data_IF_065267715646
#
_entry.id   IF_065267715646
#
_cell.length_a   1.000
_cell.length_b   1.000
_cell.length_c   1.000
_cell.angle_alpha   90.00
_cell.angle_beta   90.00
_cell.angle_gamma   90.00
#
_symmetry.space_group_name_H-M   'P 1'
#
loop_
_entity.id
_entity.type
_entity.pdbx_description
1 polymer ?
2 non-polymer ?
3 water ?
#
# COMPACT_ATOMS: atom_id res chain seq x y z
N UNK A 6 2.47 -18.83 -21.33
CA UNK A 6 2.86 -18.29 -22.67
C UNK A 6 2.18 -16.91 -22.88
N UNK A 7 1.66 -16.36 -21.80
CA UNK A 7 0.78 -15.19 -21.90
C UNK A 7 1.48 -13.82 -22.02
N UNK A 8 2.77 -13.72 -21.73
CA UNK A 8 3.46 -12.44 -21.94
C UNK A 8 3.58 -12.24 -23.45
N UNK A 9 3.82 -13.38 -24.10
CA UNK A 9 3.88 -13.49 -25.55
C UNK A 9 2.52 -13.10 -26.22
N UNK A 10 1.42 -13.57 -25.68
CA UNK A 10 0.11 -13.31 -26.29
C UNK A 10 -0.43 -11.89 -26.05
N UNK A 11 -0.02 -11.30 -24.94
CA UNK A 11 -0.38 -9.93 -24.62
C UNK A 11 0.20 -9.06 -25.76
N UNK A 12 1.51 -9.23 -25.93
CA UNK A 12 2.35 -8.66 -26.95
C UNK A 12 1.68 -8.62 -28.33
N UNK A 13 1.00 -9.71 -28.68
CA UNK A 13 0.36 -9.87 -30.00
C UNK A 13 -0.98 -9.16 -30.15
N UNK A 14 -1.56 -8.72 -29.05
CA UNK A 14 -2.89 -8.11 -29.10
C UNK A 14 -2.83 -6.59 -29.24
N UNK A 15 -3.82 -6.03 -29.90
CA UNK A 15 -3.99 -4.58 -30.01
C UNK A 15 -5.45 -4.21 -29.55
N UNK A 16 -6.04 -5.07 -28.71
CA UNK A 16 -7.37 -4.86 -28.10
C UNK A 16 -7.16 -4.87 -26.54
N UNK A 17 -7.21 -3.67 -25.94
CA UNK A 17 -7.06 -3.46 -24.49
C UNK A 17 -7.81 -4.52 -23.63
N UNK A 18 -9.08 -4.74 -23.91
CA UNK A 18 -9.88 -5.65 -23.12
C UNK A 18 -9.39 -7.07 -23.25
N UNK A 19 -8.95 -7.42 -24.46
CA UNK A 19 -8.36 -8.74 -24.66
C UNK A 19 -7.09 -8.91 -23.81
N UNK A 20 -6.28 -7.86 -23.72
CA UNK A 20 -5.07 -7.91 -22.96
C UNK A 20 -5.40 -8.07 -21.47
N UNK A 21 -6.47 -7.43 -21.04
CA UNK A 21 -6.94 -7.50 -19.68
C UNK A 21 -7.46 -8.93 -19.42
N UNK A 22 -8.25 -9.46 -20.33
CA UNK A 22 -8.72 -10.82 -20.17
C UNK A 22 -7.56 -11.84 -20.03
N UNK A 23 -6.54 -11.69 -20.86
CA UNK A 23 -5.35 -12.55 -20.83
C UNK A 23 -4.52 -12.37 -19.58
N UNK A 24 -4.40 -11.13 -19.11
CA UNK A 24 -3.81 -10.95 -17.79
C UNK A 24 -4.57 -11.72 -16.69
N UNK A 25 -5.88 -11.71 -16.75
CA UNK A 25 -6.68 -12.30 -15.70
C UNK A 25 -6.58 -13.84 -15.86
N UNK A 26 -6.68 -14.32 -17.11
CA UNK A 26 -6.34 -15.72 -17.44
C UNK A 26 -5.06 -16.19 -16.85
N UNK A 27 -3.98 -15.45 -17.07
CA UNK A 27 -2.66 -15.88 -16.62
C UNK A 27 -2.60 -15.99 -15.11
N UNK A 28 -3.13 -14.98 -14.42
CA UNK A 28 -3.07 -14.94 -12.97
C UNK A 28 -3.84 -16.11 -12.41
N UNK A 29 -4.98 -16.43 -13.04
CA UNK A 29 -5.92 -17.43 -12.54
C UNK A 29 -5.43 -18.83 -12.94
N UNK A 30 -5.41 -19.10 -14.26
CA UNK A 30 -5.06 -20.40 -14.85
C UNK A 30 -3.64 -20.84 -14.57
N UNK A 31 -2.68 -19.92 -14.61
CA UNK A 31 -1.29 -20.28 -14.48
C UNK A 31 -0.84 -20.16 -13.06
N UNK A 32 -1.20 -19.08 -12.39
CA UNK A 32 -0.68 -18.84 -11.02
C UNK A 32 -1.68 -19.26 -9.96
N UNK A 33 -2.84 -19.71 -10.34
CA UNK A 33 -3.72 -20.26 -9.30
C UNK A 33 -4.47 -19.27 -8.41
N UNK A 34 -4.43 -17.94 -8.70
CA UNK A 34 -5.37 -17.02 -7.95
C UNK A 34 -6.77 -17.33 -8.34
N UNK A 35 -7.63 -17.41 -7.35
CA UNK A 35 -8.96 -17.98 -7.53
C UNK A 35 -9.92 -16.99 -8.25
N UNK A 36 -9.94 -15.71 -7.85
CA UNK A 36 -10.79 -14.70 -8.45
C UNK A 36 -9.94 -13.50 -8.87
N UNK A 37 -10.03 -13.12 -10.13
CA UNK A 37 -9.24 -12.04 -10.69
C UNK A 37 -10.22 -11.17 -11.44
N UNK A 38 -10.38 -9.98 -10.89
CA UNK A 38 -11.35 -9.01 -11.39
C UNK A 38 -10.58 -7.79 -11.91
N UNK A 39 -10.93 -7.37 -13.12
CA UNK A 39 -10.28 -6.17 -13.67
C UNK A 39 -11.32 -5.16 -14.16
N UNK A 40 -11.24 -3.95 -13.63
CA UNK A 40 -12.19 -2.88 -13.89
C UNK A 40 -11.43 -1.69 -14.41
N UNK A 42 -11.58 2.48 -15.63
CA UNK A 42 -12.32 3.76 -15.53
C UNK A 42 -12.84 4.21 -16.90
N UNK A 43 -14.02 4.80 -16.94
CA UNK A 43 -14.45 5.43 -18.21
C UNK A 43 -13.58 6.69 -18.45
N UNK A 44 -13.87 7.38 -19.56
CA UNK A 44 -13.06 8.51 -19.97
C UNK A 44 -13.17 9.68 -18.99
N UNK A 45 -14.30 9.84 -18.35
CA UNK A 45 -14.49 10.87 -17.35
C UNK A 45 -13.91 10.44 -16.01
N UNK A 46 -13.56 9.16 -15.87
CA UNK A 46 -13.00 8.65 -14.61
C UNK A 46 -13.93 8.83 -13.42
N UNK A 47 -15.22 8.75 -13.66
CA UNK A 47 -16.17 8.73 -12.57
C UNK A 47 -16.95 7.44 -12.51
N UNK A 48 -16.67 6.51 -13.42
CA UNK A 48 -17.17 5.13 -13.26
C UNK A 48 -16.10 4.13 -13.64
N UNK A 49 -16.31 2.88 -13.23
CA UNK A 49 -15.49 1.75 -13.64
C UNK A 49 -16.32 0.74 -14.43
N UNK A 50 -15.85 0.33 -15.60
CA UNK A 50 -16.56 -0.70 -16.23
C UNK A 50 -15.84 -2.07 -15.97
N UNK A 51 -16.64 -3.11 -15.79
CA UNK A 51 -16.11 -4.39 -15.36
C UNK A 51 -15.69 -5.12 -16.64
N UNK A 52 -14.40 -5.32 -16.85
CA UNK A 52 -13.85 -5.83 -18.12
C UNK A 52 -13.52 -7.33 -18.13
N UNK A 53 -12.91 -7.81 -17.04
CA UNK A 53 -12.56 -9.21 -16.88
C UNK A 53 -12.90 -9.68 -15.48
N UNK A 54 -13.42 -10.91 -15.43
CA UNK A 54 -13.76 -11.62 -14.18
C UNK A 54 -13.43 -13.05 -14.47
N UNK A 55 -12.39 -13.53 -13.87
CA UNK A 55 -12.10 -14.93 -13.99
C UNK A 55 -12.35 -15.54 -12.58
N UNK A 56 -12.86 -16.77 -12.56
CA UNK A 56 -13.04 -17.51 -11.32
C UNK A 56 -14.41 -17.39 -10.68
N UNK A 57 -15.23 -16.47 -11.19
CA UNK A 57 -16.59 -16.32 -10.66
C UNK A 57 -17.50 -16.96 -11.67
N UNK A 58 -18.14 -18.07 -11.27
CA UNK A 58 -19.01 -18.83 -12.21
C UNK A 58 -20.31 -18.06 -12.48
N UNK A 59 -20.90 -18.29 -13.65
CA UNK A 59 -22.27 -17.81 -13.96
C UNK A 59 -22.28 -16.25 -14.00
N UNK A 60 -21.26 -15.68 -14.62
CA UNK A 60 -21.07 -14.24 -14.58
C UNK A 60 -20.29 -13.80 -15.79
N UNK A 61 -20.88 -12.87 -16.46
CA UNK A 61 -20.24 -12.20 -17.56
C UNK A 61 -20.28 -10.75 -17.10
N UNK A 62 -19.09 -10.13 -16.96
CA UNK A 62 -18.95 -8.75 -16.53
C UNK A 62 -19.38 -7.69 -17.61
N UNK A 63 -19.54 -8.07 -18.87
CA UNK A 63 -19.98 -7.13 -19.95
C UNK A 63 -21.22 -6.30 -19.61
N UNK A 64 -21.09 -4.99 -19.68
CA UNK A 64 -22.19 -4.11 -19.40
C UNK A 64 -22.25 -3.67 -17.95
N UNK A 65 -21.43 -4.27 -17.09
CA UNK A 65 -21.49 -3.87 -15.72
C UNK A 65 -20.68 -2.59 -15.58
N UNK A 66 -21.27 -1.55 -14.97
CA UNK A 66 -20.58 -0.26 -14.79
C UNK A 66 -20.90 0.18 -13.38
N UNK A 67 -19.90 0.69 -12.69
CA UNK A 67 -20.00 0.88 -11.25
C UNK A 67 -19.55 2.31 -10.92
N UNK A 68 -20.25 3.00 -9.99
CA UNK A 68 -19.76 4.38 -9.61
C UNK A 68 -18.42 4.46 -8.89
N UNK A 69 -17.57 5.42 -9.24
CA UNK A 69 -16.33 5.64 -8.52
C UNK A 69 -16.56 6.68 -7.50
N UNK A 70 -17.26 6.35 -6.44
CA UNK A 70 -17.44 7.25 -5.38
C UNK A 70 -17.32 6.33 -4.18
N UNK A 71 -17.97 6.74 -3.10
CA UNK A 71 -17.75 6.10 -1.82
C UNK A 71 -18.40 4.71 -1.82
N UNK A 72 -19.37 4.49 -2.73
CA UNK A 72 -20.06 3.19 -2.79
C UNK A 72 -19.07 2.09 -3.13
N UNK A 73 -17.94 2.46 -3.73
CA UNK A 73 -16.97 1.45 -4.13
C UNK A 73 -15.99 1.21 -3.01
N UNK A 74 -16.26 1.76 -1.83
CA UNK A 74 -15.36 1.58 -0.67
C UNK A 74 -13.87 1.59 -1.03
N UNK A 75 -13.20 0.47 -0.82
CA UNK A 75 -11.78 0.43 -0.93
C UNK A 75 -11.32 0.33 -2.39
N UNK A 76 -12.21 -0.10 -3.29
CA UNK A 76 -11.85 -0.06 -4.69
C UNK A 76 -11.66 1.39 -5.16
N UNK A 77 -12.62 2.22 -4.82
CA UNK A 77 -12.47 3.65 -5.10
C UNK A 77 -11.21 4.25 -4.45
N UNK A 78 -10.92 3.85 -3.20
CA UNK A 78 -9.71 4.40 -2.54
C UNK A 78 -8.47 3.97 -3.22
N UNK A 79 -8.41 2.69 -3.63
CA UNK A 79 -7.28 2.22 -4.43
C UNK A 79 -7.06 3.13 -5.68
N UNK A 80 -8.16 3.34 -6.40
CA UNK A 80 -8.11 4.08 -7.67
C UNK A 80 -7.63 5.54 -7.40
N UNK A 81 -8.24 6.20 -6.42
CA UNK A 81 -7.92 7.60 -6.06
C UNK A 81 -6.46 7.79 -5.56
N UNK A 82 -5.99 6.89 -4.70
CA UNK A 82 -4.70 7.04 -4.03
C UNK A 82 -3.58 6.32 -4.77
N UNK A 83 -3.93 5.57 -5.81
CA UNK A 83 -2.94 4.71 -6.56
C UNK A 83 -2.14 3.86 -5.58
N UNK A 84 -2.81 3.31 -4.59
CA UNK A 84 -2.14 2.52 -3.59
C UNK A 84 -2.72 1.08 -3.61
N UNK A 85 -1.83 0.08 -3.49
CA UNK A 85 -2.22 -1.32 -3.20
C UNK A 85 -2.88 -1.35 -1.84
N UNK A 86 -4.10 -1.86 -1.80
CA UNK A 86 -4.80 -2.11 -0.52
C UNK A 86 -4.83 -3.60 -0.30
N UNK A 88 -6.23 -6.30 2.03
CA UNK A 88 -7.28 -6.29 3.02
C UNK A 88 -7.47 -7.74 3.49
N UNK A 89 -6.94 -8.05 4.66
CA UNK A 89 -6.93 -9.47 5.09
C UNK A 89 -8.32 -9.89 5.56
N UNK A 90 -9.04 -8.95 6.16
CA UNK A 90 -10.41 -9.18 6.54
C UNK A 90 -11.11 -7.83 6.55
N UNK A 91 -12.10 -7.65 5.68
CA UNK A 91 -12.71 -6.32 5.62
C UNK A 91 -13.29 -5.82 6.94
N UNK A 92 -13.71 -6.71 7.83
CA UNK A 92 -14.40 -6.24 9.06
C UNK A 92 -13.40 -5.64 10.10
N UNK A 93 -12.10 -5.78 9.90
CA UNK A 93 -11.11 -5.18 10.79
C UNK A 93 -10.73 -3.74 10.35
N UNK A 94 -11.33 -3.23 9.27
CA UNK A 94 -11.02 -1.92 8.72
C UNK A 94 -12.19 -0.96 8.93
N UNK A 95 -11.93 0.37 8.83
CA UNK A 95 -13.03 1.34 8.96
C UNK A 95 -14.15 1.06 7.97
N UNK A 96 -15.33 1.51 8.36
CA UNK A 96 -16.60 1.35 7.67
C UNK A 96 -16.59 1.78 6.19
N UNK A 97 -15.93 2.87 5.89
CA UNK A 97 -15.80 3.31 4.51
C UNK A 97 -14.99 2.39 3.62
N UNK A 98 -14.43 1.28 4.15
CA UNK A 98 -13.80 0.29 3.29
C UNK A 98 -14.83 -0.61 2.62
N UNK A 99 -15.99 -0.84 3.24
CA UNK A 99 -16.93 -1.83 2.75
C UNK A 99 -17.49 -1.42 1.39
N UNK A 100 -17.71 -2.38 0.54
CA UNK A 100 -18.51 -2.15 -0.66
C UNK A 100 -19.96 -1.91 -0.32
N UNK A 101 -20.60 -0.95 -0.97
CA UNK A 101 -22.03 -0.70 -0.80
C UNK A 101 -22.76 -1.09 -2.10
N UNK A 102 -24.10 -1.05 -2.13
CA UNK A 102 -24.83 -1.10 -3.43
C UNK A 102 -24.36 0.00 -4.40
N UNK A 103 -24.07 -0.30 -5.68
CA UNK A 103 -24.35 -1.55 -6.38
C UNK A 103 -23.22 -2.56 -6.34
N UNK A 104 -22.02 -2.17 -5.82
CA UNK A 104 -20.86 -3.10 -5.84
C UNK A 104 -21.17 -4.43 -5.06
N UNK A 105 -21.96 -4.37 -4.02
CA UNK A 105 -22.14 -5.53 -3.16
C UNK A 105 -23.27 -6.47 -3.67
N UNK A 106 -23.82 -6.13 -4.83
CA UNK A 106 -24.76 -7.00 -5.54
C UNK A 106 -23.98 -7.96 -6.46
N UNK A 107 -22.66 -7.78 -6.58
CA UNK A 107 -21.88 -8.59 -7.51
C UNK A 107 -21.08 -9.66 -6.74
N UNK A 108 -21.36 -10.94 -7.02
CA UNK A 108 -20.69 -12.05 -6.34
C UNK A 108 -19.17 -11.98 -6.50
N UNK A 109 -18.73 -11.52 -7.67
CA UNK A 109 -17.32 -11.56 -8.03
C UNK A 109 -16.53 -10.63 -7.12
N UNK A 110 -17.21 -9.60 -6.58
CA UNK A 110 -16.68 -8.55 -5.74
C UNK A 110 -16.99 -8.73 -4.24
N UNK A 111 -17.65 -9.82 -3.87
CA UNK A 111 -18.05 -9.97 -2.46
C UNK A 111 -17.04 -10.64 -1.51
N UNK A 112 -15.78 -10.76 -1.86
CA UNK A 112 -14.83 -11.37 -0.95
C UNK A 112 -14.71 -10.48 0.29
N UNK A 113 -14.54 -11.09 1.45
CA UNK A 113 -14.22 -10.33 2.64
C UNK A 113 -12.71 -10.16 2.83
N UNK A 114 -11.93 -10.81 1.99
CA UNK A 114 -10.49 -10.74 2.05
C UNK A 114 -9.95 -10.58 0.62
N UNK A 115 -9.06 -9.60 0.38
CA UNK A 115 -8.63 -9.36 -0.99
C UNK A 115 -7.49 -8.38 -1.04
N UNK A 116 -6.90 -8.30 -2.22
CA UNK A 116 -5.99 -7.20 -2.63
C UNK A 116 -6.55 -6.44 -3.81
N UNK A 117 -6.51 -5.12 -3.70
CA UNK A 117 -6.83 -4.22 -4.86
C UNK A 117 -5.54 -3.49 -5.22
N UNK A 118 -5.25 -3.50 -6.51
CA UNK A 118 -3.99 -3.00 -7.02
C UNK A 118 -4.32 -2.06 -8.20
N UNK A 119 -3.80 -0.83 -8.20
CA UNK A 119 -4.20 0.15 -9.23
C UNK A 119 -3.46 -0.19 -10.51
N UNK A 120 -4.05 0.09 -11.67
CA UNK A 120 -3.32 0.01 -12.94
C UNK A 120 -2.94 1.46 -13.24
N UNK A 121 -1.66 1.75 -13.36
CA UNK A 121 -1.26 3.16 -13.34
C UNK A 121 -0.55 3.43 -14.62
N UNK A 122 -1.01 4.46 -15.31
CA UNK A 122 -0.33 4.95 -16.52
C UNK A 122 0.10 6.41 -16.29
N UNK A 123 1.40 6.65 -16.43
CA UNK A 123 2.00 7.98 -16.27
C UNK A 123 1.51 8.75 -15.02
N UNK A 124 1.58 8.09 -13.87
CA UNK A 124 1.12 8.74 -12.65
C UNK A 124 -0.39 8.87 -12.45
N UNK A 125 -1.21 8.29 -13.35
CA UNK A 125 -2.67 8.26 -13.07
C UNK A 125 -3.24 6.83 -13.10
N UNK A 126 -4.14 6.52 -12.17
CA UNK A 126 -4.85 5.26 -12.20
C UNK A 126 -5.82 5.29 -13.37
N UNK A 127 -5.78 4.26 -14.17
CA UNK A 127 -6.83 4.09 -15.15
C UNK A 127 -7.74 2.88 -14.90
N UNK A 128 -7.47 2.08 -13.87
CA UNK A 128 -8.36 0.97 -13.53
C UNK A 128 -7.75 0.22 -12.35
N UNK A 129 -8.25 -0.98 -12.02
CA UNK A 129 -7.82 -1.80 -10.89
C UNK A 129 -7.83 -3.30 -11.18
N UNK A 130 -6.89 -4.02 -10.56
CA UNK A 130 -7.05 -5.47 -10.34
C UNK A 130 -7.60 -5.67 -8.96
N UNK A 131 -8.66 -6.45 -8.81
CA UNK A 131 -9.15 -6.85 -7.48
C UNK A 131 -9.00 -8.38 -7.47
N UNK A 132 -8.24 -8.92 -6.51
CA UNK A 132 -7.86 -10.33 -6.53
C UNK A 132 -8.16 -10.94 -5.14
N UNK A 133 -8.69 -12.19 -5.14
CA UNK A 133 -8.93 -12.91 -3.89
C UNK A 133 -8.82 -14.42 -4.05
N UNK A 134 -8.54 -15.09 -2.91
CA UNK A 134 -8.55 -16.59 -2.82
C UNK A 134 -9.58 -16.90 -1.69
N UNK A 135 -10.80 -16.44 -1.84
CA UNK A 135 -11.73 -16.45 -0.70
C UNK A 135 -12.06 -17.85 -0.16
N UNK A 136 -11.83 -18.92 -0.95
CA UNK A 136 -12.20 -20.22 -0.44
C UNK A 136 -11.01 -20.84 0.31
N UNK A 137 -9.86 -20.19 0.23
CA UNK A 137 -8.71 -20.61 1.03
C UNK A 137 -8.70 -19.78 2.31
N UNK A 138 -8.24 -20.39 3.40
CA UNK A 138 -8.09 -19.62 4.62
C UNK A 138 -6.72 -18.90 4.63
N UNK A 139 -5.87 -19.17 3.64
CA UNK A 139 -4.61 -18.47 3.61
C UNK A 139 -4.77 -17.03 3.08
N UNK A 140 -4.53 -16.02 3.94
CA UNK A 140 -4.43 -14.59 3.53
C UNK A 140 -3.42 -14.29 2.44
N UNK A 141 -3.75 -13.37 1.52
CA UNK A 141 -2.76 -12.96 0.53
C UNK A 141 -1.61 -12.21 1.25
N UNK A 142 -0.39 -12.43 0.76
CA UNK A 142 0.82 -11.75 1.30
C UNK A 142 1.64 -10.89 0.31
N UNK A 143 2.74 -10.33 0.80
CA UNK A 143 3.58 -9.41 0.02
C UNK A 143 4.06 -10.06 -1.23
N UNK A 144 4.30 -11.37 -1.25
CA UNK A 144 4.71 -11.95 -2.55
C UNK A 144 3.52 -12.06 -3.50
N UNK A 145 2.31 -12.24 -2.97
CA UNK A 145 1.14 -12.26 -3.87
C UNK A 145 0.99 -10.85 -4.46
N UNK A 146 1.11 -9.82 -3.62
CA UNK A 146 1.07 -8.41 -4.07
C UNK A 146 2.14 -8.15 -5.14
N UNK A 147 3.38 -8.65 -5.00
CA UNK A 147 4.41 -8.47 -6.05
C UNK A 147 3.91 -9.11 -7.29
N UNK A 148 3.25 -10.26 -7.19
CA UNK A 148 2.86 -10.92 -8.43
C UNK A 148 1.73 -10.18 -9.19
N UNK A 149 0.80 -9.60 -8.43
CA UNK A 149 -0.36 -8.92 -8.97
C UNK A 149 0.12 -7.59 -9.60
N UNK A 150 0.97 -6.86 -8.87
CA UNK A 150 1.69 -5.66 -9.35
C UNK A 150 2.43 -5.88 -10.63
N UNK A 151 3.01 -7.07 -10.78
CA UNK A 151 3.67 -7.42 -12.03
C UNK A 151 2.67 -7.46 -13.18
N UNK A 152 1.50 -8.05 -12.98
CA UNK A 152 0.50 -8.15 -14.06
C UNK A 152 -0.18 -6.82 -14.36
N UNK A 153 -0.39 -6.00 -13.31
CA UNK A 153 -0.87 -4.61 -13.48
C UNK A 153 0.13 -3.81 -14.34
N UNK A 154 1.43 -3.95 -14.03
CA UNK A 154 2.52 -3.40 -14.86
C UNK A 154 2.52 -3.79 -16.32
N UNK A 155 2.40 -5.09 -16.61
CA UNK A 155 2.11 -5.57 -17.98
C UNK A 155 0.83 -5.01 -18.63
N UNK A 156 -0.29 -5.02 -17.91
CA UNK A 156 -1.50 -4.40 -18.48
C UNK A 156 -1.19 -2.92 -18.83
N UNK A 157 -0.58 -2.18 -17.92
CA UNK A 157 -0.34 -0.73 -18.05
C UNK A 157 0.61 -0.44 -19.27
N UNK A 158 1.78 -1.08 -19.30
CA UNK A 158 2.64 -1.08 -20.54
C UNK A 158 1.92 -1.36 -21.84
N UNK A 159 1.07 -2.38 -21.85
CA UNK A 159 0.38 -2.74 -23.06
C UNK A 159 -0.74 -1.73 -23.41
N UNK A 160 -1.42 -1.15 -22.40
CA UNK A 160 -2.39 -0.13 -22.68
C UNK A 160 -1.69 1.07 -23.39
N UNK A 161 -0.53 1.46 -22.87
CA UNK A 161 0.28 2.52 -23.42
C UNK A 161 0.69 2.22 -24.87
N UNK A 162 1.27 1.03 -25.12
CA UNK A 162 1.58 0.58 -26.48
C UNK A 162 0.36 0.66 -27.37
N UNK A 163 -0.78 0.12 -26.93
CA UNK A 163 -1.91 0.09 -27.80
C UNK A 163 -2.39 1.55 -28.07
N UNK A 164 -2.40 2.38 -27.04
CA UNK A 164 -2.89 3.75 -27.21
C UNK A 164 -2.00 4.57 -28.18
N UNK A 165 -0.69 4.45 -27.99
CA UNK A 165 0.33 5.17 -28.79
C UNK A 165 0.15 4.74 -30.25
N UNK A 166 -0.27 3.49 -30.43
CA UNK A 166 -0.42 2.89 -31.74
C UNK A 166 -1.69 3.29 -32.46
N UNK A 167 -2.81 3.29 -31.75
CA UNK A 167 -4.06 3.65 -32.39
C UNK A 167 -4.33 5.16 -32.43
N UNK A 168 -3.48 5.97 -31.80
CA UNK A 168 -3.69 7.43 -31.76
C UNK A 168 -3.71 7.95 -33.21
N UNK A 169 -4.83 8.57 -33.61
CA UNK A 169 -4.99 9.03 -34.99
C UNK A 169 -4.15 10.29 -35.29
N UNK B 1 27.67 -8.31 7.15
CA UNK B 1 28.54 -9.06 8.11
C UNK B 1 28.21 -8.76 9.57
N UNK B 2 29.25 -8.33 10.30
CA UNK B 2 29.24 -7.96 11.72
C UNK B 2 28.08 -6.99 12.07
N UNK B 3 27.82 -6.04 11.17
CA UNK B 3 26.88 -4.92 11.43
C UNK B 3 25.43 -5.36 11.71
N UNK B 4 24.79 -6.10 10.79
CA UNK B 4 23.40 -6.56 11.03
C UNK B 4 23.20 -7.46 12.27
N UNK B 5 24.14 -8.34 12.57
CA UNK B 5 23.99 -9.15 13.77
C UNK B 5 24.05 -8.33 15.09
N UNK B 6 24.96 -7.35 15.19
CA UNK B 6 25.04 -6.51 16.41
C UNK B 6 23.73 -5.77 16.64
N UNK B 7 23.17 -5.23 15.55
CA UNK B 7 21.91 -4.50 15.56
C UNK B 7 20.83 -5.46 16.04
N UNK B 8 20.76 -6.63 15.40
CA UNK B 8 19.80 -7.69 15.77
C UNK B 8 19.89 -8.15 17.24
N UNK B 9 21.10 -8.47 17.70
CA UNK B 9 21.33 -8.88 19.08
C UNK B 9 20.92 -7.83 20.10
N UNK B 10 21.30 -6.57 19.87
CA UNK B 10 20.97 -5.49 20.80
C UNK B 10 19.46 -5.16 20.93
N UNK B 11 18.69 -5.39 19.85
CA UNK B 11 17.21 -5.26 19.90
C UNK B 11 16.56 -6.37 20.74
N UNK B 12 16.96 -7.61 20.50
CA UNK B 12 16.46 -8.76 21.26
C UNK B 12 16.77 -8.67 22.78
N UNK B 13 17.87 -8.01 23.11
CA UNK B 13 18.33 -7.84 24.50
C UNK B 13 17.72 -6.59 25.11
N UNK B 14 17.30 -5.65 24.26
CA UNK B 14 16.78 -4.39 24.77
C UNK B 14 15.56 -4.63 25.64
N UNK B 15 15.41 -3.78 26.67
CA UNK B 15 14.25 -3.75 27.59
C UNK B 15 13.65 -2.33 27.69
N UNK B 16 14.02 -1.48 26.73
CA UNK B 16 13.43 -0.14 26.59
C UNK B 16 12.91 -0.01 25.13
N UNK B 17 11.63 0.32 24.98
CA UNK B 17 10.96 0.45 23.67
C UNK B 17 11.61 1.52 22.77
N UNK B 18 11.78 2.76 23.30
CA UNK B 18 12.43 3.87 22.54
C UNK B 18 13.81 3.49 22.06
N UNK B 19 14.53 2.71 22.86
CA UNK B 19 15.82 2.18 22.45
C UNK B 19 15.67 1.15 21.34
N UNK B 20 14.77 0.18 21.48
CA UNK B 20 14.53 -0.72 20.36
C UNK B 20 14.26 0.03 19.03
N UNK B 21 13.41 1.04 19.08
CA UNK B 21 13.00 1.82 17.89
C UNK B 21 14.22 2.58 17.36
N UNK B 22 14.98 3.23 18.24
CA UNK B 22 16.25 3.87 17.79
C UNK B 22 17.19 2.88 17.09
N UNK B 23 17.33 1.66 17.63
CA UNK B 23 18.13 0.64 16.98
C UNK B 23 17.57 0.18 15.66
N UNK B 24 16.24 0.03 15.59
CA UNK B 24 15.64 -0.23 14.28
C UNK B 24 16.07 0.78 13.22
N UNK B 25 15.96 2.06 13.54
CA UNK B 25 16.30 3.17 12.62
C UNK B 25 17.81 3.21 12.24
N UNK B 26 18.67 3.13 13.27
CA UNK B 26 20.09 2.89 13.05
C UNK B 26 20.31 1.65 12.15
N UNK B 27 19.68 0.54 12.45
CA UNK B 27 19.82 -0.61 11.56
C UNK B 27 19.59 -0.17 10.11
N UNK B 28 18.40 0.37 9.85
CA UNK B 28 17.99 0.74 8.48
C UNK B 28 18.93 1.79 7.84
N UNK B 29 19.37 2.79 8.60
CA UNK B 29 20.32 3.80 8.07
C UNK B 29 21.71 3.21 7.75
N UNK B 30 22.43 2.81 8.81
CA UNK B 30 23.81 2.25 8.72
C UNK B 30 23.93 0.96 7.92
N UNK B 31 23.03 0.00 8.12
CA UNK B 31 23.24 -1.31 7.50
C UNK B 31 22.56 -1.46 6.13
N UNK B 32 21.45 -0.76 5.94
CA UNK B 32 20.72 -0.91 4.69
C UNK B 32 20.83 0.38 3.86
N UNK B 33 21.30 1.46 4.48
CA UNK B 33 21.68 2.63 3.74
C UNK B 33 20.62 3.66 3.35
N UNK B 34 19.48 3.65 4.03
CA UNK B 34 18.43 4.62 3.74
C UNK B 34 18.81 5.90 4.43
N UNK B 35 18.65 7.00 3.71
CA UNK B 35 19.18 8.27 4.21
C UNK B 35 18.49 8.83 5.41
N UNK B 36 17.16 8.67 5.48
CA UNK B 36 16.33 9.29 6.51
C UNK B 36 15.37 8.22 7.01
N UNK B 37 15.38 8.01 8.33
CA UNK B 37 14.51 7.01 8.95
C UNK B 37 13.90 7.62 10.14
N UNK B 38 12.60 7.92 10.01
CA UNK B 38 11.84 8.51 11.09
C UNK B 38 10.91 7.47 11.68
N UNK B 39 10.78 7.51 13.00
CA UNK B 39 9.77 6.72 13.70
C UNK B 39 8.90 7.62 14.56
N UNK B 40 7.59 7.48 14.38
CA UNK B 40 6.63 8.25 15.09
C UNK B 40 5.70 7.28 15.80
N UNK B 42 2.16 6.76 18.26
CA UNK B 42 0.94 7.39 18.76
C UNK B 42 0.91 7.33 20.28
N UNK B 43 0.16 8.24 20.88
CA UNK B 43 -0.05 8.26 22.30
C UNK B 43 -1.19 7.28 22.54
N UNK B 44 -1.42 6.96 23.81
CA UNK B 44 -2.45 5.99 24.14
C UNK B 44 -3.78 6.41 23.55
N UNK B 45 -4.12 7.70 23.59
CA UNK B 45 -5.47 8.05 23.11
C UNK B 45 -5.54 8.12 21.58
N UNK B 46 -4.40 7.97 20.92
CA UNK B 46 -4.31 8.02 19.47
C UNK B 46 -4.78 9.37 18.95
N UNK B 47 -4.40 10.47 19.61
CA UNK B 47 -4.63 11.76 19.01
C UNK B 47 -3.36 12.57 18.84
N UNK B 48 -2.20 11.99 19.18
CA UNK B 48 -0.91 12.67 18.97
C UNK B 48 0.13 11.69 18.58
N UNK B 49 1.16 12.22 17.94
CA UNK B 49 2.28 11.46 17.51
C UNK B 49 3.47 12.17 18.13
N UNK B 50 4.38 11.39 18.73
CA UNK B 50 5.67 11.92 19.10
C UNK B 50 6.70 11.19 18.32
N UNK B 51 7.76 11.93 18.09
CA UNK B 51 8.85 11.51 17.29
C UNK B 51 9.76 10.71 18.26
N UNK B 52 10.30 9.58 17.83
CA UNK B 52 11.16 8.76 18.65
C UNK B 52 12.53 8.62 17.96
N UNK B 53 12.54 8.64 16.63
CA UNK B 53 13.81 8.62 15.97
C UNK B 53 13.68 9.51 14.73
N UNK B 54 14.77 10.20 14.41
CA UNK B 54 14.85 10.96 13.19
C UNK B 54 16.26 10.87 12.65
N UNK B 55 16.66 9.64 12.33
CA UNK B 55 17.98 9.37 11.85
C UNK B 55 18.22 9.96 10.46
N UNK B 56 19.39 10.61 10.27
CA UNK B 56 19.79 11.22 8.99
C UNK B 56 19.35 12.67 8.78
N UNK B 57 18.66 13.23 9.77
CA UNK B 57 18.39 14.63 9.83
C UNK B 57 19.20 15.27 10.94
N UNK B 58 20.01 16.27 10.60
CA UNK B 58 20.87 16.97 11.59
C UNK B 58 20.20 18.18 12.32
N UNK B 59 20.76 18.63 13.43
CA UNK B 59 20.24 19.84 14.15
C UNK B 59 18.74 19.69 14.55
N UNK B 60 18.36 18.45 14.85
CA UNK B 60 17.00 18.15 15.21
C UNK B 60 16.96 17.23 16.43
N UNK B 61 16.41 17.74 17.52
CA UNK B 61 16.15 16.94 18.72
C UNK B 61 14.60 16.94 18.87
N UNK B 62 13.97 15.77 18.62
CA UNK B 62 12.50 15.58 18.61
C UNK B 62 11.74 15.83 19.96
N UNK B 63 12.46 15.72 21.09
CA UNK B 63 11.88 15.91 22.41
C UNK B 63 10.82 17.03 22.47
N UNK B 64 9.63 16.70 22.93
CA UNK B 64 8.58 17.73 23.08
C UNK B 64 7.87 18.08 21.77
N UNK B 65 8.34 17.50 20.66
CA UNK B 65 7.56 17.49 19.40
C UNK B 65 6.39 16.52 19.51
N UNK B 66 5.22 17.09 19.74
CA UNK B 66 3.96 16.40 19.53
C UNK B 66 3.33 16.91 18.24
N UNK B 67 2.69 16.01 17.50
CA UNK B 67 2.11 16.31 16.21
C UNK B 67 0.66 15.89 16.29
N UNK B 68 -0.25 16.75 15.85
CA UNK B 68 -1.65 16.34 15.99
C UNK B 68 -1.89 15.13 15.07
N UNK B 69 -2.55 14.08 15.58
CA UNK B 69 -2.87 12.93 14.73
C UNK B 69 -4.23 13.15 14.12
N UNK B 70 -4.30 14.09 13.17
CA UNK B 70 -5.52 14.33 12.42
C UNK B 70 -5.17 14.58 10.95
N UNK B 71 -6.04 15.30 10.25
CA UNK B 71 -5.91 15.49 8.81
C UNK B 71 -4.67 16.29 8.41
N UNK B 72 -4.09 17.01 9.37
CA UNK B 72 -2.84 17.74 9.13
C UNK B 72 -1.70 16.81 8.97
N UNK B 73 -1.87 15.57 9.51
CA UNK B 73 -0.95 14.48 9.19
C UNK B 73 -0.91 13.91 7.78
N UNK B 74 -1.88 14.26 6.94
CA UNK B 74 -1.80 13.86 5.54
C UNK B 74 -1.61 12.36 5.35
N UNK B 75 -0.64 11.91 4.56
CA UNK B 75 -0.48 10.48 4.30
C UNK B 75 -0.09 9.65 5.58
N UNK B 76 0.63 10.30 6.52
CA UNK B 76 0.99 9.65 7.78
C UNK B 76 -0.26 9.30 8.58
N UNK B 77 -1.20 10.23 8.68
CA UNK B 77 -2.47 9.91 9.34
C UNK B 77 -3.27 8.76 8.65
N UNK B 78 -3.26 8.76 7.31
CA UNK B 78 -3.95 7.75 6.51
C UNK B 78 -3.39 6.39 6.90
N UNK B 79 -2.06 6.28 7.05
CA UNK B 79 -1.37 5.04 7.49
C UNK B 79 -1.85 4.53 8.85
N UNK B 80 -1.94 5.42 9.85
CA UNK B 80 -2.47 5.04 11.15
C UNK B 80 -3.86 4.52 11.07
N UNK B 81 -4.67 5.12 10.20
CA UNK B 81 -6.05 4.77 10.07
C UNK B 81 -6.21 3.45 9.32
N UNK B 82 -5.43 3.22 8.26
CA UNK B 82 -5.75 2.09 7.37
C UNK B 82 -4.77 0.96 7.36
N UNK B 83 -3.66 1.16 8.05
CA UNK B 83 -2.57 0.19 8.14
C UNK B 83 -2.04 -0.31 6.79
N UNK B 84 -2.01 0.57 5.81
CA UNK B 84 -1.39 0.20 4.56
C UNK B 84 0.01 0.79 4.52
N UNK B 85 0.84 0.23 3.66
CA UNK B 85 2.11 0.80 3.33
C UNK B 85 1.92 1.80 2.16
N UNK B 86 2.38 3.05 2.30
CA UNK B 86 2.35 4.03 1.19
C UNK B 86 3.73 4.24 0.59
N UNK B 88 5.37 6.73 -1.95
CA UNK B 88 5.01 8.01 -2.58
C UNK B 88 6.19 8.49 -3.46
N UNK B 89 5.93 8.73 -4.75
CA UNK B 89 6.95 9.24 -5.72
C UNK B 89 7.16 10.76 -5.54
N UNK B 90 6.06 11.51 -5.67
CA UNK B 90 6.03 12.96 -5.56
C UNK B 90 4.65 13.22 -4.96
N UNK B 91 4.64 13.54 -3.67
CA UNK B 91 3.37 13.73 -2.94
C UNK B 91 2.41 14.83 -3.50
N UNK B 92 2.91 15.72 -4.34
CA UNK B 92 2.04 16.70 -5.00
C UNK B 92 1.24 16.09 -6.13
N UNK B 93 1.64 14.88 -6.59
CA UNK B 93 0.90 14.20 -7.67
C UNK B 93 -0.27 13.41 -7.11
N UNK B 94 -0.54 13.57 -5.81
CA UNK B 94 -1.51 12.71 -5.13
C UNK B 94 -2.71 13.49 -4.62
N UNK B 95 -3.77 12.83 -4.12
CA UNK B 95 -4.91 13.60 -3.66
C UNK B 95 -4.52 14.59 -2.56
N UNK B 96 -5.42 15.52 -2.30
CA UNK B 96 -5.14 16.66 -1.45
C UNK B 96 -4.93 16.20 -0.04
N UNK B 97 -5.53 15.07 0.30
CA UNK B 97 -5.37 14.54 1.62
C UNK B 97 -4.04 13.79 1.94
N UNK B 98 -3.14 13.69 0.96
CA UNK B 98 -1.77 13.19 1.18
C UNK B 98 -0.78 14.18 1.78
N UNK B 99 -0.81 15.45 1.33
CA UNK B 99 0.15 16.49 1.68
C UNK B 99 0.16 16.65 3.18
N UNK B 100 1.36 16.70 3.76
CA UNK B 100 1.52 17.08 5.16
C UNK B 100 1.20 18.55 5.33
N UNK B 101 0.31 18.87 6.25
CA UNK B 101 -0.02 20.25 6.59
C UNK B 101 0.87 20.72 7.76
N UNK B 102 0.68 21.98 8.18
CA UNK B 102 1.33 22.48 9.37
C UNK B 102 0.74 21.80 10.64
N UNK B 103 1.57 21.41 11.64
CA UNK B 103 3.02 21.62 11.86
C UNK B 103 3.95 20.67 11.17
N UNK B 104 3.41 19.61 10.55
CA UNK B 104 4.28 18.58 9.98
C UNK B 104 5.17 19.16 8.90
N UNK B 105 4.61 20.12 8.13
CA UNK B 105 5.36 20.56 6.96
C UNK B 105 6.46 21.57 7.27
N UNK B 106 6.57 21.99 8.52
CA UNK B 106 7.69 22.86 8.98
C UNK B 106 8.79 22.03 9.65
N UNK B 107 8.86 20.72 9.36
CA UNK B 107 9.83 19.83 10.05
C UNK B 107 10.66 19.18 9.03
N UNK B 108 11.94 19.50 9.01
CA UNK B 108 12.78 19.04 7.95
C UNK B 108 12.76 17.51 7.79
N UNK B 109 12.74 16.77 8.91
CA UNK B 109 12.70 15.27 8.89
C UNK B 109 11.52 14.74 8.03
N UNK B 110 10.41 15.46 8.04
CA UNK B 110 9.18 15.07 7.37
C UNK B 110 8.97 15.70 5.99
N UNK B 111 9.94 16.50 5.49
CA UNK B 111 9.67 17.38 4.30
C UNK B 111 9.96 16.75 2.93
N UNK B 112 10.32 15.48 2.90
CA UNK B 112 10.61 14.86 1.61
C UNK B 112 9.32 14.70 0.79
N UNK B 113 9.53 14.64 -0.52
CA UNK B 113 8.45 14.66 -1.49
C UNK B 113 8.20 13.22 -1.93
N UNK B 114 9.21 12.37 -1.76
CA UNK B 114 9.08 10.97 -2.07
C UNK B 114 9.58 10.14 -0.88
N UNK B 115 8.94 8.99 -0.64
CA UNK B 115 9.08 8.28 0.63
C UNK B 115 8.15 7.09 0.81
N UNK B 116 8.39 6.35 1.89
CA UNK B 116 7.65 5.15 2.25
C UNK B 116 7.12 5.31 3.69
N UNK B 117 5.81 5.11 3.89
CA UNK B 117 5.27 5.08 5.25
C UNK B 117 4.87 3.62 5.48
N UNK B 118 5.30 3.05 6.61
CA UNK B 118 5.03 1.65 6.94
C UNK B 118 4.50 1.62 8.37
N UNK B 119 3.27 1.06 8.59
CA UNK B 119 2.72 1.11 9.96
C UNK B 119 3.44 0.08 10.88
N UNK B 120 3.47 0.33 12.19
CA UNK B 120 4.00 -0.63 13.14
C UNK B 120 2.73 -1.06 13.80
N UNK B 121 2.42 -2.34 13.68
CA UNK B 121 1.12 -2.85 13.98
C UNK B 121 1.23 -3.83 15.16
N UNK B 122 0.45 -3.57 16.17
CA UNK B 122 0.30 -4.44 17.33
C UNK B 122 -1.17 -4.55 17.56
N UNK B 123 -1.64 -5.80 17.73
CA UNK B 123 -3.02 -6.12 18.11
C UNK B 123 -3.99 -5.54 17.09
N UNK B 124 -3.66 -5.64 15.80
CA UNK B 124 -4.56 -5.10 14.77
C UNK B 124 -4.74 -3.57 14.63
N UNK B 125 -3.79 -2.82 15.20
CA UNK B 125 -3.84 -1.36 15.31
C UNK B 125 -2.45 -0.80 14.99
N UNK B 126 -2.34 0.15 14.07
CA UNK B 126 -1.04 0.83 13.84
C UNK B 126 -0.80 1.70 15.06
N UNK B 127 0.33 1.48 15.73
CA UNK B 127 0.63 2.20 16.94
C UNK B 127 1.77 3.15 16.65
N UNK B 128 2.34 3.02 15.46
CA UNK B 128 3.33 3.98 14.99
C UNK B 128 3.59 3.71 13.52
N UNK B 129 4.56 4.44 12.97
CA UNK B 129 4.97 4.32 11.57
C UNK B 129 6.47 4.51 11.45
N UNK B 130 7.06 3.88 10.44
CA UNK B 130 8.36 4.21 9.92
C UNK B 130 8.08 5.08 8.71
N UNK B 131 8.75 6.22 8.64
CA UNK B 131 8.71 7.04 7.44
C UNK B 131 10.16 7.14 6.94
N UNK B 132 10.41 6.56 5.78
CA UNK B 132 11.76 6.40 5.21
C UNK B 132 11.84 7.10 3.81
N UNK B 133 12.96 7.79 3.54
CA UNK B 133 13.24 8.47 2.25
C UNK B 133 14.74 8.56 1.88
N UNK B 134 15.03 8.55 0.58
CA UNK B 134 16.38 8.88 0.05
C UNK B 134 16.36 10.27 -0.65
N UNK B 135 15.98 11.33 0.06
CA UNK B 135 16.06 12.72 -0.46
C UNK B 135 17.10 12.96 -1.58
N UNK B 136 18.32 12.42 -1.43
CA UNK B 136 19.47 12.52 -2.40
C UNK B 136 19.61 11.29 -3.35
N UNK B 137 18.60 11.04 -4.19
CA UNK B 137 18.62 9.89 -5.10
C UNK B 137 17.55 10.02 -6.18
N UNK B 142 11.16 1.01 -4.28
CA UNK B 142 10.55 -0.26 -4.76
C UNK B 142 10.07 -1.30 -3.70
N UNK B 143 9.43 -2.38 -4.17
CA UNK B 143 8.79 -3.38 -3.30
C UNK B 143 9.75 -4.16 -2.42
N UNK B 144 10.99 -4.36 -2.87
CA UNK B 144 11.96 -5.00 -1.99
C UNK B 144 12.49 -4.09 -0.89
N UNK B 145 12.49 -2.79 -1.15
CA UNK B 145 12.77 -1.80 -0.10
C UNK B 145 11.64 -1.78 0.96
N UNK B 146 10.41 -1.81 0.49
CA UNK B 146 9.28 -1.84 1.38
C UNK B 146 9.36 -3.04 2.37
N UNK B 147 9.67 -4.21 1.79
CA UNK B 147 9.60 -5.50 2.47
C UNK B 147 10.64 -5.56 3.53
N UNK B 148 11.76 -4.93 3.24
CA UNK B 148 12.87 -4.81 4.15
C UNK B 148 12.54 -3.90 5.36
N UNK B 149 11.89 -2.75 5.05
CA UNK B 149 11.42 -1.87 6.09
C UNK B 149 10.37 -2.61 6.94
N UNK B 150 9.44 -3.32 6.28
CA UNK B 150 8.36 -4.07 6.99
C UNK B 150 8.94 -5.06 7.99
N UNK B 151 9.97 -5.78 7.57
CA UNK B 151 10.73 -6.59 8.47
C UNK B 151 11.08 -5.84 9.71
N UNK B 152 11.76 -4.68 9.64
CA UNK B 152 12.11 -3.94 10.87
C UNK B 152 10.91 -3.47 11.66
N UNK B 153 9.82 -3.13 10.99
CA UNK B 153 8.64 -2.75 11.71
C UNK B 153 8.09 -3.96 12.44
N UNK B 154 8.23 -5.15 11.82
CA UNK B 154 7.74 -6.41 12.43
C UNK B 154 8.48 -6.69 13.73
N UNK B 155 9.81 -6.58 13.66
CA UNK B 155 10.72 -6.73 14.80
C UNK B 155 10.45 -5.69 15.85
N UNK B 156 10.21 -4.43 15.43
CA UNK B 156 9.86 -3.38 16.43
C UNK B 156 8.62 -3.83 17.19
N UNK B 157 7.65 -4.32 16.42
CA UNK B 157 6.38 -4.67 16.94
C UNK B 157 6.50 -5.85 17.95
N UNK B 158 7.27 -6.89 17.59
CA UNK B 158 7.46 -8.03 18.45
C UNK B 158 8.24 -7.57 19.70
N UNK B 159 9.24 -6.69 19.53
CA UNK B 159 9.97 -6.17 20.71
C UNK B 159 9.10 -5.37 21.67
N UNK B 160 8.12 -4.62 21.14
CA UNK B 160 7.18 -3.86 21.95
C UNK B 160 6.24 -4.75 22.78
N UNK B 161 5.68 -5.77 22.14
CA UNK B 161 4.92 -6.79 22.84
C UNK B 161 5.80 -7.42 23.96
N UNK B 162 6.97 -7.94 23.60
CA UNK B 162 7.92 -8.54 24.54
C UNK B 162 8.39 -7.66 25.72
N UNK B 163 8.73 -6.40 25.44
CA UNK B 163 9.22 -5.46 26.50
C UNK B 163 8.08 -5.19 27.42
N UNK B 164 6.91 -4.92 26.83
CA UNK B 164 5.67 -4.74 27.60
C UNK B 164 5.32 -5.92 28.51
N UNK B 165 5.39 -7.16 28.03
CA UNK B 165 5.31 -8.34 28.91
C UNK B 165 6.30 -8.27 30.12
N UNK B 166 7.53 -7.82 29.87
CA UNK B 166 8.44 -7.44 30.97
C UNK B 166 8.20 -5.99 31.44
#
# INVERSE_FOLDING_TARGET
SNAFHQISSRIQKSIDVDEVLRLCAEGLHDVLGYERVNILXADTARTSLSFVAAVGTADFNPAGVVLPLDQRGGVITKCFTDRQVYXIDDVSAYPTDFRLQSPYDAIRALRSKSFVICPIVVKGEAIGVFAVDNRSSRRSLNDTDVDTIKLFADQASSAIVRINLLKAI
SNAFHQISSRIQKSIDVDEVLRLCAEGLHDVLGYERVNILXADTARTSLSFVAAVGTADFNPAGVVLPLDQRGGVITKCFTDRQVYXIDDVSAYPTDFRLQSPYDAIRALRSKSFVICPIVVKGEAIGVFAVDNRSSRRSLNDTDVDTIKLFADQASSAIVRINLLKAI
#
